data_IF_901047547104
#
_entry.id   IF_901047547104
#
_cell.length_a   1.000
_cell.length_b   1.000
_cell.length_c   1.000
_cell.angle_alpha   90.00
_cell.angle_beta   90.00
_cell.angle_gamma   90.00
#
_symmetry.space_group_name_H-M   'P 1'
#
loop_
_entity.id
_entity.type
_entity.pdbx_description
1 polymer ?
#
# COMPACT_ATOMS: atom_id res chain seq x y z
N UNK A 1 6.40 34.99 1.94
CA UNK A 1 7.31 33.80 1.43
C UNK A 1 6.30 32.48 1.85
N UNK A 2 6.20 32.35 0.71
CA UNK A 2 4.94 30.91 0.71
C UNK A 2 6.24 29.95 1.67
N UNK A 3 5.72 29.57 2.83
CA UNK A 3 6.34 28.36 3.70
C UNK A 3 6.76 26.89 2.98
N UNK A 4 8.17 26.38 2.52
CA UNK A 4 7.64 25.30 2.22
C UNK A 4 7.12 24.39 2.30
N UNK A 5 6.52 23.25 1.44
CA UNK A 5 5.28 22.32 1.92
C UNK A 5 5.71 21.43 2.07
N UNK A 6 5.55 21.36 3.67
CA UNK A 6 6.60 20.32 4.66
C UNK A 6 6.36 18.95 4.19
N UNK A 7 6.49 18.18 3.44
CA UNK A 7 6.39 16.61 3.44
C UNK A 7 6.62 16.14 4.85
N UNK A 8 6.29 15.96 5.57
CA UNK A 8 6.47 15.07 7.04
C UNK A 8 7.28 13.97 6.33
N UNK A 9 6.20 12.96 5.47
CA UNK A 9 6.76 11.39 4.94
C UNK A 9 6.04 11.64 3.57
N UNK A 10 6.89 10.63 3.02
CA UNK A 10 6.24 9.99 1.48
C UNK A 10 6.64 9.22 1.45
N UNK A 11 6.14 7.98 0.86
CA UNK A 11 6.75 6.27 0.48
C UNK A 11 5.21 5.88 -0.82
N UNK A 12 6.62 5.80 -1.90
CA UNK A 12 5.97 4.64 -2.76
C UNK A 12 6.13 3.06 -2.63
N UNK A 13 4.77 2.61 -2.60
CA UNK A 13 4.77 1.51 -2.67
C UNK A 13 4.68 0.15 -3.71
N UNK A 14 6.11 0.20 -4.15
CA UNK A 14 6.68 -0.24 -5.88
C UNK A 14 6.42 -2.00 -4.56
N UNK A 15 5.84 -2.81 -6.37
CA UNK A 15 6.36 -4.29 -6.41
C UNK A 15 8.35 -4.48 -6.23
N UNK A 16 8.55 -5.56 -5.33
CA UNK A 16 9.82 -5.82 -5.57
C UNK A 16 10.33 -6.92 -6.60
N UNK A 17 11.51 -6.85 -6.43
CA UNK A 17 11.95 -7.37 -8.24
C UNK A 17 11.92 -8.59 -7.61
N UNK A 18 11.68 -9.17 -7.03
CA UNK A 18 11.46 -10.50 -6.61
C UNK A 18 9.59 -11.57 -7.34
N UNK A 19 8.92 -10.34 -6.99
CA UNK A 19 7.64 -10.39 -8.05
C UNK A 19 7.42 -10.53 -9.54
N UNK A 20 8.20 -9.40 -9.84
CA UNK A 20 8.80 -9.42 -11.46
C UNK A 20 9.36 -10.08 -12.14
N UNK A 21 10.37 -11.21 -11.09
CA UNK A 21 11.23 -12.20 -11.62
C UNK A 21 10.31 -13.69 -11.42
N UNK A 22 9.18 -13.57 -10.64
CA UNK A 22 8.45 -15.07 -10.33
C UNK A 22 7.53 -14.74 -11.81
N UNK A 23 7.31 -13.30 -11.75
CA UNK A 23 5.84 -13.51 -13.25
C UNK A 23 6.56 -13.49 -14.09
N UNK A 24 7.90 -13.28 -14.41
CA UNK A 24 8.52 -13.34 -15.87
C UNK A 24 8.93 -15.14 -16.38
N UNK A 25 8.85 -15.85 -15.12
CA UNK A 25 9.56 -17.53 -14.82
C UNK A 25 7.81 -17.79 -14.99
N UNK A 26 7.12 -17.32 -14.91
CA UNK A 26 5.75 -17.85 -14.96
C UNK A 26 5.56 -17.74 -16.24
N UNK A 27 5.76 -16.57 -17.00
CA UNK A 27 4.72 -16.20 -18.47
C UNK A 27 5.68 -17.37 -19.24
N UNK A 28 7.38 -17.36 -18.90
CA UNK A 28 7.93 -18.32 -19.55
C UNK A 28 7.38 -19.66 -20.04
N UNK A 29 7.44 -20.53 -18.85
CA UNK A 29 6.79 -21.46 -18.89
C UNK A 29 5.36 -21.77 -19.57
N UNK A 30 4.59 -20.29 -19.56
CA UNK A 30 3.15 -20.61 -20.03
C UNK A 30 3.64 -20.27 -21.24
N UNK A 31 4.36 -19.30 -21.75
CA UNK A 31 4.56 -19.46 -23.28
C UNK A 31 5.28 -20.96 -24.55
N UNK A 32 5.82 -21.87 -23.01
CA UNK A 32 6.31 -22.85 -24.07
C UNK A 32 5.43 -23.43 -24.09
N UNK A 33 4.30 -23.56 -23.00
CA UNK A 33 2.99 -24.68 -23.13
C UNK A 33 2.35 -24.27 -24.12
N UNK A 34 2.16 -23.39 -24.63
CA UNK A 34 1.38 -22.51 -25.84
C UNK A 34 1.62 -22.60 -27.28
N UNK A 35 3.42 -23.11 -27.24
CA UNK A 35 3.85 -22.76 -28.38
C UNK A 35 3.69 -24.73 -28.84
N UNK A 36 3.65 -25.54 -28.00
CA UNK A 36 3.36 -26.71 -28.19
C UNK A 36 1.92 -27.29 -28.06
N UNK A 37 0.63 -26.77 -27.62
CA UNK A 37 -0.29 -26.87 -27.58
C UNK A 37 -1.24 -26.13 -28.81
N UNK A 38 -0.85 -24.93 -29.63
CA UNK A 38 -1.62 -24.29 -30.26
C UNK A 38 -0.73 -23.81 -31.72
N UNK A 39 -1.27 -22.97 -32.57
CA UNK A 39 -0.30 -23.09 -33.65
C UNK A 39 0.75 -21.82 -33.12
N UNK A 40 1.50 -20.79 -34.05
CA UNK A 40 2.46 -20.29 -33.49
C UNK A 40 2.22 -18.76 -32.95
N UNK A 41 1.10 -18.13 -34.45
CA UNK A 41 0.49 -17.39 -34.07
C UNK A 41 -0.38 -17.14 -32.93
N UNK A 42 -1.18 -17.73 -32.56
CA UNK A 42 -1.78 -17.88 -31.33
C UNK A 42 -1.89 -17.81 -30.10
N UNK A 43 -0.13 -18.82 -29.69
CA UNK A 43 1.04 -18.74 -29.22
C UNK A 43 1.33 -17.41 -28.21
N UNK A 44 1.64 -16.18 -29.37
CA UNK A 44 2.35 -15.35 -29.18
C UNK A 44 1.21 -14.47 -29.15
N UNK A 45 -0.07 -14.19 -29.62
CA UNK A 45 -1.08 -13.69 -29.07
C UNK A 45 -1.75 -13.55 -27.92
N UNK A 46 -1.75 -15.02 -27.84
CA UNK A 46 -2.09 -15.25 -25.81
C UNK A 46 -1.09 -14.71 -24.98
N UNK A 47 0.09 -15.39 -25.26
CA UNK A 47 1.29 -14.50 -24.38
C UNK A 47 1.24 -13.22 -24.41
N UNK A 48 1.22 -12.58 -25.28
CA UNK A 48 1.43 -10.99 -25.43
C UNK A 48 0.11 -10.46 -24.64
N UNK A 49 -1.37 -10.95 -24.25
CA UNK A 49 -2.08 -10.68 -23.62
C UNK A 49 -1.72 -10.58 -22.41
N UNK A 50 -1.47 -12.10 -21.98
CA UNK A 50 -1.14 -12.23 -20.49
C UNK A 50 -0.48 -11.69 -19.71
N UNK A 51 0.82 -11.24 -20.79
CA UNK A 51 2.15 -10.41 -20.28
C UNK A 51 1.84 -9.03 -19.96
N UNK A 52 0.57 -8.36 -20.95
CA UNK A 52 0.30 -7.33 -20.57
C UNK A 52 -0.58 -6.95 -19.36
N UNK A 53 -1.37 -8.17 -19.29
CA UNK A 53 -2.05 -8.16 -18.01
C UNK A 53 -1.49 -8.08 -16.99
N UNK A 54 -0.66 -9.13 -16.91
CA UNK A 54 0.69 -9.31 -16.18
C UNK A 54 1.39 -7.90 -15.59
N UNK A 55 1.71 -7.43 -16.58
CA UNK A 55 2.72 -5.71 -16.04
C UNK A 55 2.12 -4.98 -16.18
N UNK A 56 0.59 -4.51 -16.47
CA UNK A 56 -0.32 -3.85 -16.23
C UNK A 56 -0.92 -3.81 -14.47
N UNK A 57 -0.97 -4.88 -14.13
CA UNK A 57 -1.28 -5.68 -12.47
C UNK A 57 -0.53 -4.76 -11.71
N UNK A 58 0.94 -5.31 -12.33
CA UNK A 58 1.85 -5.25 -11.56
C UNK A 58 2.00 -3.57 -11.54
N UNK A 59 2.30 -2.62 -12.15
CA UNK A 59 2.07 -1.12 -12.03
C UNK A 59 1.30 -0.89 -11.64
N UNK A 60 -0.47 -1.25 -11.67
CA UNK A 60 -1.30 -0.71 -10.60
C UNK A 60 -1.08 -0.29 -9.33
N UNK A 61 -0.45 -2.32 -9.02
CA UNK A 61 -0.19 -2.15 -7.46
C UNK A 61 1.05 -1.37 -6.93
N UNK A 62 1.71 -1.24 -7.71
CA UNK A 62 2.66 -0.53 -7.59
C UNK A 62 2.88 0.85 -7.54
N UNK A 63 1.38 1.68 -8.21
CA UNK A 63 1.13 3.20 -8.04
C UNK A 63 1.29 3.95 -6.89
N UNK A 64 0.52 3.11 -5.98
CA UNK A 64 0.12 3.75 -4.73
C UNK A 64 1.09 4.07 -3.84
N UNK A 65 0.79 5.33 -3.30
CA UNK A 65 1.64 6.24 -2.34
C UNK A 65 0.95 6.69 -1.64
N UNK A 66 1.93 7.04 0.11
CA UNK A 66 1.45 7.06 1.61
C UNK A 66 2.09 8.71 1.61
N UNK A 67 1.46 9.37 2.06
CA UNK A 67 2.23 10.69 2.07
C UNK A 67 2.20 11.41 3.83
N UNK A 68 2.30 11.87 4.07
CA UNK A 68 1.83 12.86 5.11
C UNK A 68 2.50 14.17 4.61
N UNK A 69 1.22 15.38 4.34
CA UNK A 69 1.68 16.72 3.85
C UNK A 69 0.64 17.50 4.25
N UNK A 70 0.97 18.54 4.78
CA UNK A 70 0.17 20.02 5.20
C UNK A 70 -1.28 19.28 6.31
N UNK A 71 -0.72 18.52 7.17
CA UNK A 71 -1.53 18.09 8.04
C UNK A 71 -2.48 16.81 7.80
N UNK A 72 -2.26 16.46 6.59
CA UNK A 72 -3.41 15.88 6.06
C UNK A 72 -2.37 14.13 5.83
N UNK A 73 -3.13 13.25 6.44
CA UNK A 73 -2.26 11.72 5.64
C UNK A 73 -3.14 11.22 4.32
N UNK A 74 -2.19 10.95 3.60
CA UNK A 74 -2.91 10.69 2.23
C UNK A 74 -2.05 8.93 1.92
N UNK A 75 -3.01 8.10 1.68
CA UNK A 75 -3.02 6.87 1.53
C UNK A 75 -3.52 6.46 0.50
N UNK A 76 -2.78 6.35 -0.81
CA UNK A 76 -3.72 5.86 -2.01
C UNK A 76 -5.09 6.89 -2.12
N UNK A 77 -6.10 6.33 -2.89
CA UNK A 77 -7.33 7.71 -3.33
C UNK A 77 -7.33 8.21 -1.84
N UNK A 78 -7.58 7.67 -0.81
CA UNK A 78 -8.20 8.31 0.68
C UNK A 78 -7.29 8.96 1.11
N UNK A 79 -7.70 10.50 1.68
CA UNK A 79 -7.15 11.16 2.43
C UNK A 79 -7.91 11.42 4.03
N UNK A 80 -7.50 11.90 4.37
CA UNK A 80 -7.99 12.14 5.89
C UNK A 80 -7.08 13.69 6.58
N UNK A 81 -7.41 14.44 7.38
CA UNK A 81 -6.55 15.04 8.56
C UNK A 81 -5.90 14.54 9.46
N UNK A 82 -4.98 15.10 9.97
CA UNK A 82 -4.60 14.94 11.47
C UNK A 82 -5.04 14.98 12.43
N UNK A 83 -6.16 15.80 12.79
CA UNK A 83 -6.70 16.64 13.79
C UNK A 83 -8.02 15.00 14.05
N UNK A 84 -7.60 14.50 13.15
CA UNK A 84 -9.31 13.43 13.00
C UNK A 84 -8.33 11.95 13.81
N UNK A 85 -6.96 11.56 13.59
CA UNK A 85 -6.52 10.59 13.83
C UNK A 85 -5.76 10.51 14.98
N UNK A 86 -6.11 9.76 15.93
CA UNK A 86 -5.60 9.46 16.91
C UNK A 86 -4.62 8.74 17.25
N UNK A 87 -4.03 7.52 17.94
CA UNK A 87 -2.58 7.09 18.41
C UNK A 87 -2.00 6.45 16.96
N UNK A 88 -0.91 6.62 16.58
CA UNK A 88 -0.45 5.77 15.26
C UNK A 88 0.71 4.96 16.24
N UNK A 89 -0.06 3.48 15.88
CA UNK A 89 0.84 1.92 16.27
C UNK A 89 0.99 1.39 15.13
N UNK A 90 2.88 1.18 15.19
CA UNK A 90 3.73 0.52 14.20
C UNK A 90 3.55 -0.66 14.45
N UNK A 91 3.09 -1.69 13.59
CA UNK A 91 2.94 -3.00 13.75
C UNK A 91 4.21 -3.84 13.01
N UNK A 92 4.29 -4.85 13.90
CA UNK A 92 5.07 -6.01 12.80
C UNK A 92 4.45 -6.60 11.95
N UNK A 93 5.07 -7.86 11.28
CA UNK A 93 4.47 -8.36 10.60
C UNK A 93 3.30 -9.71 11.22
N UNK A 94 3.60 -9.90 12.19
CA UNK A 94 2.87 -11.00 13.21
C UNK A 94 1.64 -10.26 13.52
N UNK A 95 1.91 -8.87 14.08
CA UNK A 95 0.94 -8.19 14.40
C UNK A 95 -0.03 -7.56 13.54
N UNK A 96 0.50 -7.47 12.14
CA UNK A 96 -0.32 -6.82 11.26
C UNK A 96 -1.38 -7.77 10.54
N UNK A 97 -0.59 -9.23 10.75
CA UNK A 97 -1.55 -10.26 9.92
C UNK A 97 -3.00 -10.28 11.40
N UNK A 98 -2.53 -10.30 12.62
CA UNK A 98 -3.09 -10.57 13.14
C UNK A 98 -4.83 -9.62 13.13
N UNK A 99 -4.47 -8.39 13.10
CA UNK A 99 -5.01 -7.07 13.01
C UNK A 99 -5.66 -7.41 11.64
N UNK A 100 -5.08 -7.94 10.66
CA UNK A 100 -5.54 -8.16 9.30
C UNK A 100 -6.37 -9.53 9.21
N UNK A 101 -6.39 -10.60 10.29
CA UNK A 101 -7.09 -11.88 10.31
C UNK A 101 -7.93 -11.40 11.35
N UNK A 102 -7.73 -12.18 12.82
CA UNK A 102 -8.45 -12.91 13.79
C UNK A 102 -9.17 -11.30 14.24
N UNK A 103 -8.52 -10.21 14.64
CA UNK A 103 -8.81 -9.05 15.05
C UNK A 103 -9.03 -8.09 14.04
N UNK A 104 -9.61 -8.31 12.55
CA UNK A 104 -10.14 -7.12 12.08
C UNK A 104 -11.40 -6.86 11.93
N UNK A 105 -11.79 -5.62 12.33
CA UNK A 105 -13.18 -4.79 12.46
C UNK A 105 -13.20 -4.66 10.66
N UNK A 106 -14.27 -4.72 10.22
CA UNK A 106 -15.17 -5.01 8.91
C UNK A 106 -15.21 -3.47 8.39
N UNK A 107 -15.32 -2.43 9.61
CA UNK A 107 -15.53 -1.20 9.23
C UNK A 107 -14.36 -0.47 9.12
N UNK A 108 -12.91 -1.00 9.26
CA UNK A 108 -11.55 -0.53 9.21
C UNK A 108 -11.39 -0.47 7.60
N UNK A 109 -10.46 0.88 7.31
CA UNK A 109 -9.84 1.33 5.92
C UNK A 109 -8.71 0.79 5.83
N UNK A 110 -8.37 -0.28 4.97
CA UNK A 110 -7.35 -1.39 5.03
C UNK A 110 -6.76 -1.11 3.61
N UNK A 111 -5.64 -0.08 3.96
CA UNK A 111 -4.62 0.18 2.30
C UNK A 111 -3.37 -1.05 3.00
N UNK A 112 -3.57 -2.71 2.20
CA UNK A 112 -2.91 -3.79 2.26
C UNK A 112 -2.52 -3.65 1.25
N UNK A 113 -1.35 -4.04 1.07
CA UNK A 113 -0.14 -5.10 -0.35
C UNK A 113 0.05 -6.32 0.14
N UNK A 114 0.11 -7.15 -0.29
CA UNK A 114 0.31 -8.57 0.03
C UNK A 114 2.35 -8.73 -0.47
N UNK A 115 2.44 -7.97 -0.47
CA UNK A 115 4.41 -7.96 -0.69
C UNK A 115 4.65 -6.72 0.73
N UNK A 116 4.08 -6.43 1.38
CA UNK A 116 4.32 -5.79 2.44
C UNK A 116 3.78 -6.31 3.86
N UNK A 117 4.71 -6.85 4.95
CA UNK A 117 4.67 -7.28 5.94
C UNK A 117 3.99 -6.40 7.06
N UNK A 118 4.49 -5.17 7.03
CA UNK A 118 4.30 -4.20 8.34
C UNK A 118 3.74 -3.33 8.08
N UNK A 119 3.01 -3.00 8.95
CA UNK A 119 1.82 -1.55 8.42
C UNK A 119 2.18 -0.46 10.01
N UNK A 120 0.85 0.13 9.77
CA UNK A 120 0.93 1.63 10.84
C UNK A 120 -0.57 1.09 10.89
N UNK A 121 -1.46 0.90 12.16
CA UNK A 121 -2.86 1.20 12.87
C UNK A 121 -2.56 2.23 13.60
N UNK A 122 -3.81 3.37 12.58
CA UNK A 122 -3.94 4.62 12.97
C UNK A 122 -5.11 4.62 13.74
N UNK A 123 -5.61 5.09 14.92
CA UNK A 123 -7.51 5.34 15.28
C UNK A 123 -8.24 6.21 14.39
N UNK A 124 -8.81 6.12 14.43
CA UNK A 124 -9.93 7.01 13.66
C UNK A 124 -10.79 7.82 14.96
N UNK A 125 -10.44 9.31 15.13
CA UNK A 125 -11.60 9.92 16.36
C UNK A 125 -12.42 10.97 15.60
N UNK A 126 -13.06 10.85 14.33
CA UNK A 126 -13.98 11.33 13.51
C UNK A 126 -15.48 10.94 14.29
N UNK A 127 -16.09 11.67 15.11
CA UNK A 127 -17.39 11.40 15.53
C UNK A 127 -18.47 11.62 14.69
N UNK A 128 -18.18 11.61 12.85
CA UNK A 128 -19.11 11.35 11.79
C UNK A 128 -18.61 10.26 11.39
N UNK A 129 -17.35 9.79 11.15
CA UNK A 129 -16.81 8.50 10.32
C UNK A 129 -17.09 7.21 11.45
N UNK A 130 -17.81 6.09 10.78
CA UNK A 130 -18.19 4.78 11.88
C UNK A 130 -16.48 3.85 11.63
N UNK A 131 -15.51 4.26 10.93
CA UNK A 131 -14.64 3.66 10.77
C UNK A 131 -13.41 3.83 12.18
N UNK A 132 -13.35 2.53 12.57
CA UNK A 132 -12.91 2.45 13.75
C UNK A 132 -11.09 3.11 13.75
N UNK A 133 -10.29 2.42 12.73
CA UNK A 133 -9.09 2.64 12.45
C UNK A 133 -8.87 2.73 11.40
N UNK A 134 -7.49 2.53 10.69
CA UNK A 134 -6.80 3.05 9.34
C UNK A 134 -5.99 2.03 9.42
N UNK A 135 -5.87 0.82 8.39
CA UNK A 135 -4.17 -0.07 8.68
C UNK A 135 -3.56 0.51 7.26
N UNK A 136 -2.60 1.12 7.12
CA UNK A 136 -1.82 1.29 6.40
C UNK A 136 -0.65 0.47 6.10
N UNK A 137 -0.13 0.26 5.03
CA UNK A 137 1.36 -0.88 4.66
C UNK A 137 2.27 -0.12 4.26
N UNK A 138 3.49 -0.39 5.09
CA UNK A 138 4.61 0.31 4.78
C UNK A 138 5.69 -0.40 5.14
N UNK A 139 7.30 -0.08 4.49
CA UNK A 139 8.07 -0.53 4.98
C UNK A 139 8.82 0.12 5.83
N UNK A 140 8.43 1.41 6.45
CA UNK A 140 8.84 2.01 7.48
C UNK A 140 7.72 2.47 8.58
N UNK A 141 7.58 1.43 9.68
CA UNK A 141 6.18 1.99 10.22
C UNK A 141 6.81 2.85 11.50
N UNK A 142 7.69 2.76 11.96
CA UNK A 142 8.25 3.43 12.79
C UNK A 142 8.72 4.75 12.14
N UNK A 143 8.87 5.61 10.81
CA UNK A 143 8.65 6.90 10.58
C UNK A 143 7.79 7.13 10.22
N UNK A 144 6.71 6.26 9.59
CA UNK A 144 5.22 7.21 9.47
C UNK A 144 4.47 7.56 11.00
N UNK A 145 4.96 6.30 11.41
CA UNK A 145 4.03 6.35 12.90
C UNK A 145 4.34 7.91 13.79
N UNK A 146 5.94 7.84 13.39
CA UNK A 146 6.63 9.55 13.75
C UNK A 146 6.23 10.59 13.47
N UNK A 147 6.04 10.20 12.01
CA UNK A 147 5.47 11.45 11.20
C UNK A 147 4.28 11.60 11.57
N UNK A 148 3.54 10.96 12.19
CA UNK A 148 2.06 11.32 12.00
C UNK A 148 1.82 11.88 13.41
N UNK A 149 2.83 11.33 14.30
CA UNK A 149 2.50 12.05 15.84
C UNK A 149 3.50 13.45 15.66
N UNK A 150 4.42 13.74 15.11
CA UNK A 150 5.11 15.25 14.96
C UNK A 150 4.43 16.09 14.43
N UNK A 151 3.32 15.97 13.04
CA UNK A 151 2.59 16.29 12.47
C UNK A 151 1.55 16.40 12.72
N UNK A 152 0.37 15.83 13.84
CA UNK A 152 -0.58 16.15 14.42
C UNK A 152 -0.74 16.90 16.06
N UNK A 153 0.64 17.42 16.44
CA UNK A 153 0.59 18.16 17.46
C UNK A 153 1.84 19.15 17.10
N UNK A 154 1.35 19.98 16.25
CA UNK A 154 1.88 21.32 16.28
C UNK A 154 2.29 22.16 17.47
N UNK A 155 3.49 21.74 18.25
CA UNK A 155 3.80 22.78 19.42
C UNK A 155 3.26 23.13 20.54
N UNK A 156 3.09 22.04 21.62
CA UNK A 156 2.50 22.80 22.72
C UNK A 156 4.11 23.34 23.28
N UNK A 157 4.38 24.46 23.05
CA UNK A 157 5.72 25.58 23.78
C UNK A 157 4.64 26.70 24.37
#
# INVERSE_FOLDING_TARGET
MPSPTSVAYSERLYVPLRWWVQATMLLATLWLAFVVAMPAWAAWAATGVVLALTFGLMAWLGSVRVAVREGTLYAGPAHISLDLLGPAEPLDAEETRRVHGVDADARAFLLTRPYLKRSVKVAVEDPADRTPYWLVSTRHPRELAAALSSAGHPGSD
#
